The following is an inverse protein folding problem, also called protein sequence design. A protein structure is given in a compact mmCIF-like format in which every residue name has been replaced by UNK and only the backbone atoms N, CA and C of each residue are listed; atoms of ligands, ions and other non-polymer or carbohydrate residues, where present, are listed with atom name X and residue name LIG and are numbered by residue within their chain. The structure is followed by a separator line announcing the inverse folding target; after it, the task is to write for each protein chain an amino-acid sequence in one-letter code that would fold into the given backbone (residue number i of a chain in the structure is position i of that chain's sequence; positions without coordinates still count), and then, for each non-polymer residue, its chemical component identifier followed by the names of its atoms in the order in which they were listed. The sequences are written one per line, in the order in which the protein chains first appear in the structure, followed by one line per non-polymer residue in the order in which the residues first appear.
data_IF_906156140417
#
_entry.id   IF_906156140417
#
_cell.length_a   1.000
_cell.length_b   1.000
_cell.length_c   1.000
_cell.angle_alpha   90.00
_cell.angle_beta   90.00
_cell.angle_gamma   90.00
#
_symmetry.space_group_name_H-M   'P 1'
#
loop_
_entity.id
_entity.type
_entity.pdbx_description
1 polymer ?
#
# COMPACT_ATOMS: atom_id res chain seq x y z
N UNK A 1 5.13 -11.67 11.49
CA UNK A 1 4.63 -12.68 11.36
C UNK A 1 3.57 -12.90 12.96
N UNK A 2 2.85 -13.80 12.54
CA UNK A 2 2.04 -13.54 13.19
C UNK A 2 1.84 -14.81 14.36
N UNK A 3 2.54 -14.25 15.30
CA UNK A 3 3.34 -15.74 16.22
C UNK A 3 1.75 -16.05 16.75
N UNK A 4 1.86 -17.14 16.27
CA UNK A 4 0.44 -17.52 16.76
C UNK A 4 -1.22 -17.49 16.00
N UNK A 5 -0.71 -16.83 15.19
CA UNK A 5 -1.53 -17.11 14.49
C UNK A 5 -2.91 -16.29 15.07
N UNK A 6 -3.01 -15.83 15.75
CA UNK A 6 -4.07 -15.04 16.64
C UNK A 6 -4.83 -14.09 15.69
N UNK A 7 -4.20 -13.67 14.86
CA UNK A 7 -4.94 -11.96 13.81
C UNK A 7 -6.19 -12.71 13.58
N UNK A 8 -7.29 -12.28 13.94
CA UNK A 8 -8.84 -12.50 13.35
C UNK A 8 -9.32 -11.88 11.99
N UNK A 9 -9.51 -12.31 10.94
CA UNK A 9 -9.83 -10.91 9.74
C UNK A 9 -11.49 -11.63 10.19
N UNK A 10 -11.74 -10.03 10.20
CA UNK A 10 -13.32 -9.79 10.00
C UNK A 10 -14.01 -9.35 8.82
N UNK A 11 -14.19 -10.36 7.71
CA UNK A 11 -15.09 -9.82 6.64
C UNK A 11 -16.22 -8.99 6.47
N UNK A 12 -16.21 -7.88 6.15
CA UNK A 12 -17.44 -7.27 5.88
C UNK A 12 -17.74 -6.76 4.73
N UNK A 13 -19.13 -6.43 4.16
CA UNK A 13 -18.75 -6.35 2.41
C UNK A 13 -18.24 -4.27 3.09
N UNK A 14 -17.98 -3.83 2.10
CA UNK A 14 -17.37 -2.28 2.31
C UNK A 14 -17.41 -1.61 1.07
N UNK A 15 -17.25 -0.45 0.89
CA UNK A 15 -17.13 0.28 -0.40
C UNK A 15 -15.78 0.26 -0.88
N UNK A 16 -14.45 -0.08 -1.06
CA UNK A 16 -13.46 -0.23 -1.39
C UNK A 16 -13.25 1.55 -1.66
N UNK A 17 -14.01 1.72 -2.89
CA UNK A 17 -13.68 3.29 -3.66
C UNK A 17 -13.80 4.18 -2.45
N UNK A 18 -14.47 3.99 -1.50
CA UNK A 18 -14.63 5.29 -0.16
C UNK A 18 -13.33 5.20 0.34
N UNK A 19 -13.36 3.61 0.89
CA UNK A 19 -11.86 3.75 1.62
C UNK A 19 -10.69 4.25 0.90
N UNK A 20 -10.42 3.80 -0.37
CA UNK A 20 -9.22 4.97 -1.04
C UNK A 20 -9.51 5.76 -0.58
N UNK A 21 -10.22 6.42 -0.88
CA UNK A 21 -10.75 7.85 -0.96
C UNK A 21 -9.97 8.03 0.66
N UNK A 22 -11.12 7.57 0.90
CA UNK A 22 -10.92 8.15 2.90
C UNK A 22 -9.55 8.39 3.36
N UNK A 23 -8.38 7.06 3.19
CA UNK A 23 -7.11 7.29 3.26
C UNK A 23 -6.27 8.19 2.94
N UNK A 24 -6.84 8.72 1.63
CA UNK A 24 -5.68 9.62 0.95
C UNK A 24 -6.17 10.48 1.31
N UNK A 25 -7.50 11.17 1.56
CA UNK A 25 -7.20 12.39 2.10
C UNK A 25 -7.07 12.66 3.51
N UNK A 26 -7.36 11.67 4.15
CA UNK A 26 -6.42 11.18 5.82
C UNK A 26 -5.12 11.87 5.71
N UNK A 27 -4.01 11.22 4.82
CA UNK A 27 -2.96 11.34 4.71
C UNK A 27 -2.72 12.59 3.80
N UNK A 28 -3.85 13.70 3.39
CA UNK A 28 -3.19 14.23 2.25
C UNK A 28 -2.15 15.80 3.61
N UNK A 29 -2.22 15.90 4.76
CA UNK A 29 -1.72 16.75 5.22
C UNK A 29 -0.16 16.06 5.43
N UNK A 30 0.35 15.09 5.66
CA UNK A 30 1.49 13.95 5.82
C UNK A 30 2.02 14.34 4.25
N UNK A 31 1.28 14.20 3.40
CA UNK A 31 2.14 14.24 2.21
C UNK A 31 1.96 15.24 1.39
N UNK A 32 1.25 16.23 1.78
CA UNK A 32 1.88 17.89 1.79
C UNK A 32 3.04 18.18 2.65
N UNK A 33 3.40 17.80 3.44
CA UNK A 33 4.51 18.35 4.19
C UNK A 33 5.91 17.89 3.56
N UNK A 34 5.24 16.64 2.93
CA UNK A 34 6.73 15.82 2.72
C UNK A 34 6.85 16.65 0.63
N UNK A 35 5.81 17.89 0.63
CA UNK A 35 5.97 18.02 -0.94
C UNK A 35 5.48 17.06 -1.78
N UNK A 36 4.61 16.11 -1.58
CA UNK A 36 4.35 15.44 -2.43
C UNK A 36 2.86 15.20 -2.70
N UNK A 37 2.69 15.57 -4.52
CA UNK A 37 1.52 15.85 -5.07
C UNK A 37 0.68 14.63 -5.08
N UNK A 38 -0.08 13.96 -4.00
CA UNK A 38 -1.01 12.78 -4.57
C UNK A 38 -1.76 12.69 -5.20
N UNK A 39 -2.14 11.99 -6.33
CA UNK A 39 -3.05 11.70 -7.76
C UNK A 39 -3.97 10.73 -6.72
N UNK A 40 -5.25 11.03 -6.49
CA UNK A 40 -5.96 9.41 -7.01
C UNK A 40 -6.88 9.47 -8.02
N UNK A 41 -7.25 8.14 -8.66
CA UNK A 41 -7.76 7.76 -9.76
C UNK A 41 -8.94 6.50 -9.35
N UNK A 42 -9.71 6.75 -9.43
CA UNK A 42 -10.64 5.50 -8.63
C UNK A 42 -11.66 5.44 -10.04
N UNK A 43 -12.77 4.05 -10.21
CA UNK A 43 -13.22 3.62 -11.03
C UNK A 43 -14.57 4.65 -10.85
N UNK A 44 -15.06 4.86 -12.19
CA UNK A 44 -16.49 5.37 -11.86
C UNK A 44 -17.85 4.93 -11.24
N UNK A 45 -17.78 3.76 -11.10
CA UNK A 45 -18.61 3.07 -10.11
C UNK A 45 -17.86 1.98 -9.16
N UNK A 46 -18.50 2.32 -8.14
CA UNK A 46 -18.00 1.93 -6.71
C UNK A 46 -17.96 0.66 -6.53
N UNK A 47 -16.67 0.18 -6.09
CA UNK A 47 -16.53 -0.89 -5.98
C UNK A 47 -16.73 -1.30 -4.74
N UNK A 48 -17.60 -2.23 -4.89
CA UNK A 48 -18.05 -2.66 -3.13
C UNK A 48 -17.62 -4.58 -3.06
N UNK A 49 -16.96 -5.27 -1.68
CA UNK A 49 -16.16 -6.07 -1.90
C UNK A 49 -16.00 -6.26 -0.07
N UNK A 50 -15.78 -7.70 0.12
CA UNK A 50 -15.57 -8.20 1.26
C UNK A 50 -14.08 -8.08 1.91
N UNK A 51 -14.18 -7.53 2.71
CA UNK A 51 -12.45 -7.18 2.85
C UNK A 51 -12.94 -6.80 4.57
N UNK A 52 -11.68 -6.64 5.36
CA UNK A 52 -11.90 -6.54 6.52
C UNK A 52 -11.16 -4.95 6.04
N UNK A 53 -12.24 -4.25 6.73
CA UNK A 53 -11.82 -2.48 6.57
C UNK A 53 -10.83 -2.10 7.78
N UNK A 54 -10.62 -2.37 8.75
CA UNK A 54 -9.51 -1.79 9.67
C UNK A 54 -8.30 -2.34 9.24
N UNK A 55 -7.83 -4.05 8.64
CA UNK A 55 -6.71 -4.16 8.14
C UNK A 55 -6.83 -3.22 6.76
N UNK A 56 -7.51 -3.48 5.84
CA UNK A 56 -7.43 -2.94 4.34
C UNK A 56 -6.99 -1.55 4.51
N UNK A 57 -7.47 -0.76 5.83
CA UNK A 57 -7.37 0.68 5.83
C UNK A 57 -5.60 1.06 6.35
N UNK A 58 -5.17 0.16 7.08
CA UNK A 58 -3.92 0.12 7.51
C UNK A 58 -3.00 -0.39 6.78
N UNK A 59 -3.38 -0.91 5.69
CA UNK A 59 -2.21 -1.45 4.21
C UNK A 59 -1.65 0.19 3.73
N UNK A 60 -3.69 0.97 3.11
CA UNK A 60 -3.23 2.30 3.07
C UNK A 60 -3.07 3.37 3.54
N UNK A 61 -2.95 2.73 4.84
CA UNK A 61 -1.73 3.97 5.38
C UNK A 61 -0.66 3.70 5.46
N UNK A 62 -0.33 2.47 5.72
CA UNK A 62 1.16 2.00 5.65
C UNK A 62 2.03 2.45 4.33
N UNK A 63 1.04 2.13 3.56
CA UNK A 63 1.60 2.95 2.22
C UNK A 63 1.96 4.18 2.04
N UNK A 64 0.91 5.07 2.46
CA UNK A 64 0.82 6.59 2.12
C UNK A 64 2.02 7.00 2.94
N UNK A 65 2.07 6.17 3.89
CA UNK A 65 3.21 6.98 4.99
C UNK A 65 4.63 6.23 4.63
N UNK A 66 4.60 5.18 4.25
CA UNK A 66 5.99 5.28 3.09
C UNK A 66 6.18 5.93 2.33
N UNK A 67 5.19 6.62 1.49
CA UNK A 67 5.83 7.49 0.07
C UNK A 67 5.71 9.00 0.63
N UNK A 68 5.26 9.14 2.04
CA UNK A 68 5.76 10.55 3.20
C UNK A 68 7.29 10.34 3.13
N UNK A 69 7.94 9.18 3.70
CA UNK A 69 9.13 9.31 3.88
C UNK A 69 10.18 9.10 3.04
N UNK A 70 9.85 8.04 1.65
CA UNK A 70 10.70 7.77 1.10
C UNK A 70 10.56 8.27 -0.37
N UNK A 71 9.27 9.41 -0.74
CA UNK A 71 9.44 10.27 -2.46
C UNK A 71 10.11 11.17 -2.03
N UNK A 72 10.83 11.50 -3.24
CA UNK A 72 11.54 12.24 -4.10
C UNK A 72 10.53 13.54 -3.73
N UNK A 73 11.17 15.15 -2.84
CA UNK A 73 10.03 15.86 -2.69
C UNK A 73 9.85 16.98 -4.05
N UNK A 74 8.74 17.18 -4.40
CA UNK A 74 8.29 17.77 -5.63
C UNK A 74 7.87 17.31 -6.58
N UNK A 75 7.54 15.78 -6.47
CA UNK A 75 6.60 14.89 -7.11
C UNK A 75 5.78 14.50 -7.08
N UNK A 76 4.86 13.55 -7.99
CA UNK A 76 4.08 13.25 -7.81
C UNK A 76 3.76 11.76 -7.63
N UNK A 77 2.77 11.31 -6.40
CA UNK A 77 2.60 9.86 -5.93
C UNK A 77 1.00 9.17 -6.90
N UNK A 78 0.88 8.21 -7.19
CA UNK A 78 -0.23 7.92 -7.87
C UNK A 78 -0.91 6.89 -7.25
N UNK A 79 -1.90 7.03 -6.59
CA UNK A 79 -2.63 6.31 -5.86
C UNK A 79 -3.99 5.68 -6.99
N UNK A 80 -4.45 4.81 -7.70
CA UNK A 80 -5.38 4.19 -8.83
C UNK A 80 -5.69 3.03 -7.96
N UNK A 81 -7.11 3.16 -8.33
CA UNK A 81 -7.71 1.46 -8.01
C UNK A 81 -8.43 1.02 -9.10
N UNK A 82 -8.14 -0.17 -9.36
CA UNK A 82 -8.44 -1.02 -10.74
C UNK A 82 -9.05 -1.67 -10.31
N UNK A 83 -10.95 -2.03 -10.91
CA UNK A 83 -11.25 -3.14 -11.16
C UNK A 83 -11.62 -3.95 -12.30
N UNK A 84 -10.59 -5.11 -12.36
CA UNK A 84 -9.75 -5.91 -13.53
C UNK A 84 -11.18 -6.85 -13.98
N UNK A 85 -12.50 -7.15 -12.70
CA UNK A 85 -13.52 -8.16 -13.43
C UNK A 85 -13.12 -9.30 -12.57
N UNK A 86 -11.92 -10.12 -12.11
CA UNK A 86 -12.00 -11.20 -11.39
C UNK A 86 -11.39 -10.79 -10.05
N UNK A 87 -10.85 -9.83 -10.21
CA UNK A 87 -9.79 -8.78 -8.97
C UNK A 87 -9.63 -7.64 -8.94
N UNK A 88 -9.49 -6.71 -8.08
CA UNK A 88 -9.46 -5.73 -7.83
C UNK A 88 -7.67 -5.44 -7.63
N UNK A 89 -7.11 -4.44 -7.90
CA UNK A 89 -5.97 -3.72 -7.55
C UNK A 89 -5.96 -2.33 -7.05
N UNK A 90 -4.97 -2.02 -6.38
CA UNK A 90 -4.91 -0.70 -5.94
C UNK A 90 -3.20 -0.68 -6.26
N UNK A 91 -2.97 0.27 -6.89
CA UNK A 91 -1.12 0.62 -7.18
C UNK A 91 -1.16 1.47 -6.56
N UNK A 92 0.28 2.04 -5.83
CA UNK A 92 1.08 3.18 -5.51
C UNK A 92 1.84 3.39 -6.33
N UNK A 93 2.11 4.28 -6.52
CA UNK A 93 3.37 4.65 -7.42
C UNK A 93 3.89 5.70 -6.86
N UNK A 94 5.61 5.79 -6.92
CA UNK A 94 5.66 7.37 -6.76
C UNK A 94 7.50 7.22 -7.00
N UNK A 95 8.19 8.57 -7.38
CA UNK A 95 9.23 8.24 -7.05
C UNK A 95 10.19 8.47 -6.51
N UNK A 96 11.18 7.89 -5.94
CA UNK A 96 12.29 7.68 -5.06
C UNK A 96 13.20 8.70 -4.81
N UNK A 97 13.29 8.98 -3.50
CA UNK A 97 14.37 9.93 -3.66
C UNK A 97 15.80 9.46 -3.75
N UNK A 98 16.22 7.69 -3.26
CA UNK A 98 17.03 7.36 -3.52
C UNK A 98 16.94 6.53 -4.92
N UNK A 99 17.85 6.40 -5.62
CA UNK A 99 17.87 5.31 -6.53
C UNK A 99 17.68 3.83 -5.94
N UNK A 100 16.91 3.31 -6.87
CA UNK A 100 16.72 1.90 -6.50
C UNK A 100 16.88 0.69 -7.41
N UNK A 101 18.52 0.69 -7.15
CA UNK A 101 19.34 -0.15 -7.78
C UNK A 101 19.53 -1.66 -7.37
N UNK A 102 19.05 -2.28 -6.37
CA UNK A 102 18.94 -3.90 -6.05
C UNK A 102 17.91 -4.11 -6.71
N UNK A 103 17.91 -5.12 -6.50
CA UNK A 103 16.90 -5.60 -7.98
C UNK A 103 15.49 -5.89 -6.97
N UNK A 104 14.59 -6.20 -7.92
CA UNK A 104 13.16 -6.24 -6.80
C UNK A 104 13.41 -7.55 -5.68
N UNK A 105 13.68 -8.40 -5.90
CA UNK A 105 14.02 -9.59 -4.98
C UNK A 105 15.08 -9.15 -3.70
N UNK A 106 15.93 -8.24 -3.90
CA UNK A 106 16.26 -7.61 -2.81
C UNK A 106 15.42 -6.97 -2.12
N UNK A 107 15.08 -5.67 -3.00
CA UNK A 107 14.46 -4.42 -2.33
C UNK A 107 13.35 -5.13 -1.39
N UNK A 108 12.73 -6.18 -2.05
CA UNK A 108 11.55 -6.90 -0.99
C UNK A 108 12.00 -7.40 -0.01
N UNK A 109 13.09 -8.28 0.17
CA UNK A 109 13.65 -8.52 1.50
C UNK A 109 14.17 -7.72 2.17
N UNK A 110 14.53 -6.71 2.05
CA UNK A 110 15.02 -5.28 2.57
C UNK A 110 14.25 -4.90 3.48
N UNK A 111 12.80 -4.69 2.28
CA UNK A 111 11.30 -4.07 3.49
C UNK A 111 10.62 -4.71 3.96
N UNK A 112 10.49 -5.88 3.43
CA UNK A 112 9.38 -6.85 4.63
C UNK A 112 10.51 -7.72 5.30
N UNK A 113 11.77 -7.36 5.81
CA UNK A 113 12.75 -7.61 6.96
C UNK A 113 12.59 -7.11 8.35
N UNK A 114 11.93 -5.62 7.70
CA UNK A 114 11.65 -5.03 9.26
C UNK A 114 12.68 -4.26 9.90
N UNK A 115 14.38 -4.08 8.76
CA UNK A 115 14.73 -3.36 9.75
C UNK A 115 14.85 -3.13 10.62
N UNK A 116 15.48 -4.45 11.48
CA UNK A 116 15.39 -3.99 13.11
C UNK A 116 16.24 -3.11 13.79
N UNK A 117 17.10 -2.79 12.86
CA UNK A 117 17.90 -1.73 13.85
C UNK A 117 17.51 -0.66 13.67
N UNK A 118 16.30 -0.24 12.87
CA UNK A 118 15.94 0.99 13.50
C UNK A 118 14.63 1.28 13.96
N UNK A 119 14.81 1.61 15.01
CA UNK A 119 13.71 1.99 15.69
C UNK A 119 13.14 3.16 14.81
N UNK A 120 13.61 3.46 13.85
CA UNK A 120 13.51 4.73 13.56
C UNK A 120 11.75 4.06 12.62
N UNK A 121 11.04 5.14 12.08
CA UNK A 121 9.99 4.91 11.48
C UNK A 121 10.65 4.62 10.32
N UNK A 122 9.73 4.17 9.24
CA UNK A 122 10.38 3.40 7.77
C UNK A 122 11.02 2.87 7.88
N UNK A 123 11.48 1.70 8.62
CA UNK A 123 12.17 1.33 8.52
C UNK A 123 11.89 -0.34 7.60
N UNK A 124 10.71 -0.19 7.49
CA UNK A 124 10.56 -0.98 6.51
C UNK A 124 9.38 -2.15 7.23
N UNK A 125 9.00 -2.12 8.21
CA UNK A 125 8.19 -2.88 8.77
C UNK A 125 6.37 -2.53 8.33
N UNK A 126 6.34 -1.43 8.11
CA UNK A 126 4.89 -1.31 7.10
C UNK A 126 5.17 -1.90 6.10
N UNK A 127 5.67 -2.19 5.09
CA UNK A 127 5.48 -3.30 4.27
C UNK A 127 5.18 -4.34 4.84
N UNK A 128 6.01 -4.87 5.57
CA UNK A 128 5.73 -6.09 5.85
C UNK A 128 4.17 -6.45 6.51
N UNK A 129 3.76 -5.59 7.24
CA UNK A 129 2.29 -5.46 7.90
C UNK A 129 1.33 -5.52 6.45
N UNK A 130 1.88 -4.48 5.47
CA UNK A 130 1.12 -4.55 4.56
C UNK A 130 0.62 -6.02 3.98
N UNK A 131 2.04 -6.61 3.68
CA UNK A 131 1.97 -8.17 2.92
C UNK A 131 1.02 -9.01 3.55
N UNK A 132 1.33 -8.80 4.91
CA UNK A 132 0.55 -9.90 6.11
C UNK A 132 -0.88 -9.59 6.07
N UNK A 133 -1.14 -8.91 6.39
CA UNK A 133 -2.56 -8.14 6.08
C UNK A 133 -3.27 -8.25 4.94
N UNK A 134 -2.65 -7.90 3.80
CA UNK A 134 -3.43 -8.36 2.08
C UNK A 134 -3.47 -9.98 2.23
N UNK A 135 -2.67 -10.40 3.06
CA UNK A 135 -2.64 -12.18 2.23
C UNK A 135 -3.35 -12.58 3.27
N UNK A 136 -3.65 -12.42 4.49
CA UNK A 136 -4.50 -12.95 5.36
C UNK A 136 -5.75 -12.78 5.07
N UNK A 137 -6.24 -11.65 4.10
CA UNK A 137 -7.61 -11.69 2.90
C UNK A 137 -7.71 -12.21 2.09
N UNK A 138 -6.72 -13.37 1.32
CA UNK A 138 -6.94 -14.09 0.17
C UNK A 138 -6.06 -13.14 -0.78
N UNK A 139 -5.51 -12.09 -0.94
CA UNK A 139 -4.94 -11.38 -1.68
C UNK A 139 -3.48 -11.43 -2.12
N UNK A 140 -2.63 -10.54 -2.65
CA UNK A 140 -1.05 -10.91 -2.95
C UNK A 140 -0.73 -9.61 -2.99
N UNK A 141 0.42 -9.27 -2.80
CA UNK A 141 1.25 -7.66 -2.39
C UNK A 141 2.15 -8.21 -3.22
N UNK A 142 2.79 -7.05 -4.34
CA UNK A 142 4.19 -7.25 -4.81
C UNK A 142 4.52 -5.84 -4.91
N UNK A 143 5.55 -6.06 -5.06
CA UNK A 143 6.76 -4.15 -5.13
C UNK A 143 7.70 -4.40 -6.42
N UNK A 144 7.62 -3.38 -7.39
CA UNK A 144 8.26 -3.36 -8.52
C UNK A 144 8.83 -1.94 -8.05
N UNK A 145 10.32 -2.21 -8.73
CA UNK A 145 11.31 -1.20 -8.71
C UNK A 145 11.77 -0.87 -10.31
N UNK A 146 11.95 0.31 -10.64
CA UNK A 146 12.63 0.52 -12.36
C UNK A 146 12.93 2.38 -12.18
N UNK A 147 14.21 2.06 -11.68
CA UNK A 147 15.26 3.46 -11.74
C UNK A 147 14.71 3.78 -10.30
N UNK A 148 13.97 4.84 -10.37
CA UNK A 148 13.72 6.03 -9.60
C UNK A 148 12.18 5.38 -8.90
N UNK A 149 11.41 4.82 -10.28
CA UNK A 149 9.87 4.19 -10.03
C UNK A 149 9.72 3.51 -9.08
N UNK A 150 9.01 3.63 -7.99
CA UNK A 150 8.74 2.82 -7.14
C UNK A 150 7.17 2.27 -6.94
N UNK A 151 6.94 1.36 -7.18
CA UNK A 151 5.43 0.63 -7.21
C UNK A 151 5.20 -0.60 -6.09
N UNK A 152 3.81 -0.23 -5.53
CA UNK A 152 3.35 -1.14 -4.61
C UNK A 152 2.20 -1.73 -5.12
N UNK A 153 1.95 -2.79 -4.93
CA UNK A 153 0.37 -3.52 -5.77
C UNK A 153 -0.30 -4.38 -4.64
N UNK A 154 -1.35 -3.77 -4.52
CA UNK A 154 -1.98 -5.19 -3.56
C UNK A 154 -3.52 -5.11 -4.82
N UNK A 155 -3.37 -7.03 -4.24
CA UNK A 155 -4.94 -7.52 -5.53
C UNK A 155 -5.17 -8.52 -4.72
N UNK A 156 -6.75 -8.22 -4.58
CA UNK A 156 -7.81 -8.55 -3.97
C UNK A 156 -9.00 -9.43 -5.04
N UNK A 157 -8.85 -10.58 -4.79
CA UNK A 157 -9.98 -11.08 -5.49
C UNK A 157 -11.23 -10.75 -5.27
N UNK A 158 -11.99 -11.06 -6.70
CA UNK A 158 -13.43 -10.90 -6.44
C UNK A 158 -14.33 -11.65 -6.19
N UNK A 159 -15.36 -12.01 -4.83
CA UNK A 159 -15.41 -13.47 -4.67
C UNK A 159 -16.65 -13.64 -5.43
N UNK A 160 -17.37 -14.72 -5.68
CA UNK A 160 -18.01 -14.93 -6.82
C UNK A 160 -19.76 -14.49 -6.39
#
# INVERSE_FOLDING_TARGET
CVAGGNIKVEKKLLNLTELVRQAAFELEDRLKEAQIDCRVSVPKEEIMLELDGEKTYRCLENLLINVSKYALPGTRAYLNLYDRGDQVEIILKNISRDELTMDVEELTERFMRGDKSRNTEGSGLGLAIVKSFVELQGGSFHIEADGDLFKAKMSFPKEE
#
